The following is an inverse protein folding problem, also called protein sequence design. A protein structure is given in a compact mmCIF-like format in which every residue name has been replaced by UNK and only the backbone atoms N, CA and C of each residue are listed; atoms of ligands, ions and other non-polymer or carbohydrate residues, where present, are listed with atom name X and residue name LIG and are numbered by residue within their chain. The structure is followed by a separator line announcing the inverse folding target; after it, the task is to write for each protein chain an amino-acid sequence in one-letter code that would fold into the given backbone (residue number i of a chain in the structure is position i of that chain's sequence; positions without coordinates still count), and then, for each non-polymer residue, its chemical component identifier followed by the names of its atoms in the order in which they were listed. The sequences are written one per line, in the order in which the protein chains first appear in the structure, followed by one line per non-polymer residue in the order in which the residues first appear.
data_IF_756581723536
#
_entry.id   IF_756581723536
#
_cell.length_a   1.000
_cell.length_b   1.000
_cell.length_c   1.000
_cell.angle_alpha   90.00
_cell.angle_beta   90.00
_cell.angle_gamma   90.00
#
_symmetry.space_group_name_H-M   'P 1'
#
loop_
_entity.id
_entity.type
_entity.pdbx_description
1 polymer ?
#
# COMPACT_ATOMS: atom_id res chain seq x y z
N UNK A 1 2.90 1.40 44.40
CA UNK A 1 1.55 1.23 43.94
C UNK A 1 0.95 2.19 43.24
N UNK A 2 2.28 2.82 42.27
CA UNK A 2 1.91 4.25 41.01
C UNK A 2 2.28 3.97 39.91
N UNK A 3 3.00 3.04 39.88
CA UNK A 3 3.46 2.21 38.29
C UNK A 3 1.93 1.33 37.56
N UNK A 4 1.22 1.30 37.90
CA UNK A 4 0.04 0.35 37.33
C UNK A 4 -1.13 1.66 36.35
N UNK A 5 -1.51 2.72 37.17
CA UNK A 5 -2.14 3.86 36.55
C UNK A 5 -2.00 4.04 35.26
N UNK A 6 -0.41 4.48 34.84
CA UNK A 6 -0.44 5.18 33.45
C UNK A 6 -0.29 4.20 32.48
N UNK A 7 0.04 2.89 32.26
CA UNK A 7 -0.15 1.62 31.57
C UNK A 7 -1.43 1.35 31.17
N UNK A 8 -2.10 1.44 32.51
CA UNK A 8 -3.68 1.00 31.50
C UNK A 8 -4.69 2.62 31.17
N UNK A 9 -3.96 3.67 31.46
CA UNK A 9 -4.07 5.18 30.86
C UNK A 9 -3.48 5.38 29.40
N UNK A 10 -2.51 4.61 29.18
CA UNK A 10 -1.68 4.26 28.07
C UNK A 10 -2.59 3.39 26.97
N UNK A 11 -2.57 2.65 27.42
CA UNK A 11 -3.80 1.53 26.95
C UNK A 11 -5.13 2.02 26.40
N UNK A 12 -5.89 2.81 26.79
CA UNK A 12 -7.31 3.31 27.26
C UNK A 12 -7.52 4.20 26.35
N UNK A 13 -6.31 5.09 26.25
CA UNK A 13 -6.04 5.85 25.07
C UNK A 13 -6.30 5.45 23.66
N UNK A 14 -5.03 4.76 23.73
CA UNK A 14 -4.44 3.91 22.09
C UNK A 14 -5.74 3.44 21.63
N UNK A 15 -6.11 2.76 22.56
CA UNK A 15 -7.80 2.28 21.89
C UNK A 15 -8.83 2.82 21.56
N UNK A 16 -8.64 3.80 21.90
CA UNK A 16 -10.01 4.81 21.91
C UNK A 16 -9.53 5.64 20.55
N UNK A 17 -8.06 5.75 20.26
CA UNK A 17 -7.70 6.27 18.85
C UNK A 17 -8.07 5.31 18.16
N UNK A 18 -7.83 4.32 18.13
CA UNK A 18 -7.88 2.97 17.41
C UNK A 18 -9.61 3.05 16.72
N UNK A 19 -10.27 2.80 17.48
CA UNK A 19 -11.61 2.82 17.33
C UNK A 19 -12.64 4.12 16.77
N UNK A 20 -11.77 5.27 16.66
CA UNK A 20 -11.81 6.40 16.28
C UNK A 20 -11.39 6.12 14.37
N UNK A 21 -10.05 5.77 13.86
CA UNK A 21 -9.47 5.50 13.33
C UNK A 21 -10.32 4.70 12.37
N UNK A 22 -10.71 3.29 13.04
CA UNK A 22 -11.64 2.36 12.04
C UNK A 22 -12.86 2.78 11.68
N UNK A 23 -13.71 3.87 12.40
CA UNK A 23 -14.80 4.37 12.49
C UNK A 23 -14.85 5.50 11.34
N UNK A 24 -13.87 6.02 11.36
CA UNK A 24 -13.35 7.07 10.13
C UNK A 24 -13.06 6.69 9.04
N UNK A 25 -12.56 5.48 9.12
CA UNK A 25 -12.31 4.86 7.15
C UNK A 25 -13.65 4.22 7.16
N UNK A 26 -14.67 3.57 7.84
CA UNK A 26 -16.23 3.01 7.93
C UNK A 26 -16.64 3.78 6.73
N UNK A 27 -16.48 5.00 7.56
CA UNK A 27 -16.98 6.09 6.84
C UNK A 27 -16.77 7.13 5.27
N UNK A 28 -15.43 6.79 5.57
CA UNK A 28 -14.94 7.33 4.13
C UNK A 28 -15.04 6.05 2.82
N UNK A 29 -15.29 4.77 3.23
CA UNK A 29 -16.08 3.48 2.56
C UNK A 29 -16.85 3.58 2.28
N UNK A 30 -18.25 3.87 2.94
CA UNK A 30 -19.36 4.41 2.88
C UNK A 30 -19.85 5.59 2.41
N UNK A 31 -19.27 6.75 2.62
CA UNK A 31 -19.66 7.76 1.78
C UNK A 31 -19.07 7.80 0.04
N UNK A 32 -18.01 7.32 -0.35
CA UNK A 32 -17.73 6.93 -1.19
C UNK A 32 -18.65 5.74 -2.28
N UNK A 33 -18.46 4.57 -1.39
CA UNK A 33 -19.29 3.49 -1.82
C UNK A 33 -20.70 3.97 -2.06
N UNK A 34 -20.80 4.52 -1.35
CA UNK A 34 -22.77 5.39 -1.92
C UNK A 34 -22.62 6.04 -2.40
N UNK A 35 -21.86 7.48 -2.83
CA UNK A 35 -21.71 8.23 -3.68
C UNK A 35 -21.24 7.39 -5.47
N UNK A 36 -20.49 6.63 -5.55
CA UNK A 36 -19.96 6.09 -6.63
C UNK A 36 -21.65 4.81 -6.89
N UNK A 37 -21.99 4.17 -6.05
CA UNK A 37 -23.43 3.51 -6.17
C UNK A 37 -24.45 4.68 -6.98
N UNK A 38 -24.46 5.09 -6.06
CA UNK A 38 -25.79 6.52 -6.46
C UNK A 38 -25.76 7.06 -8.12
N UNK A 39 -24.45 7.05 -8.40
CA UNK A 39 -24.05 8.24 -9.95
C UNK A 39 -23.95 6.74 -10.85
N UNK A 40 -22.84 5.67 -10.46
CA UNK A 40 -22.59 5.02 -11.30
C UNK A 40 -23.02 3.35 -10.89
N UNK A 41 -24.52 2.89 -10.90
CA UNK A 41 -25.39 1.99 -10.38
C UNK A 41 -24.93 0.71 -11.13
N UNK A 42 -24.41 0.42 -12.13
CA UNK A 42 -23.58 -0.41 -13.02
C UNK A 42 -22.47 -0.78 -12.63
N UNK A 43 -21.34 -0.06 -11.45
CA UNK A 43 -19.97 -0.18 -11.11
C UNK A 43 -20.22 -0.59 -9.92
N UNK A 44 -19.43 -1.96 -10.02
CA UNK A 44 -19.80 -3.12 -8.64
C UNK A 44 -18.69 -2.23 -7.29
N UNK A 45 -17.41 -1.66 -8.32
CA UNK A 45 -16.71 -0.75 -7.12
C UNK A 45 -17.25 -0.11 -5.89
N UNK A 46 -18.29 0.75 -6.29
CA UNK A 46 -19.15 0.83 -4.75
C UNK A 46 -20.16 0.18 -4.33
N UNK A 47 -20.33 -1.09 -4.62
CA UNK A 47 -21.05 -2.12 -3.88
C UNK A 47 -19.10 -2.73 -2.89
N UNK A 48 -18.37 -2.83 -3.37
CA UNK A 48 -17.52 -3.28 -2.92
C UNK A 48 -17.13 -2.87 -1.32
N UNK A 49 -17.40 -1.56 -1.98
CA UNK A 49 -16.70 0.04 -1.02
C UNK A 49 -17.60 -0.32 0.47
N UNK A 50 -19.71 -0.26 -0.41
CA UNK A 50 -20.44 -0.59 0.56
C UNK A 50 -20.13 -1.67 1.71
N UNK A 51 -19.68 -2.98 0.83
CA UNK A 51 -19.52 -4.09 1.72
C UNK A 51 -18.07 -4.08 2.32
N UNK A 52 -17.23 -3.57 2.39
CA UNK A 52 -16.16 -2.70 3.54
C UNK A 52 -16.55 -1.79 4.34
N UNK A 53 -17.73 -1.27 4.17
CA UNK A 53 -18.06 -0.34 4.98
C UNK A 53 -18.76 -1.13 6.01
N UNK A 54 -19.83 -2.41 5.99
CA UNK A 54 -20.62 -3.14 6.46
C UNK A 54 -19.89 -3.76 7.72
N UNK A 55 -18.63 -4.17 7.00
CA UNK A 55 -17.50 -5.24 7.20
C UNK A 55 -17.41 -4.79 8.85
N UNK A 56 -16.81 -3.40 8.79
CA UNK A 56 -17.00 -1.90 10.02
C UNK A 56 -17.78 -2.05 10.55
N UNK A 57 -18.91 -2.04 10.37
CA UNK A 57 -20.73 -1.99 10.91
C UNK A 57 -20.84 -3.05 11.92
N UNK A 58 -20.61 -3.97 10.95
CA UNK A 58 -20.10 -5.55 12.11
C UNK A 58 -19.29 -5.88 12.93
N UNK A 59 -18.11 -5.09 12.79
CA UNK A 59 -16.82 -5.42 14.14
C UNK A 59 -17.42 -4.94 15.55
N UNK A 60 -17.99 -3.73 15.23
CA UNK A 60 -18.21 -2.77 16.42
C UNK A 60 -19.36 -3.50 17.05
N UNK A 61 -20.37 -4.69 16.23
CA UNK A 61 -21.56 -5.18 16.89
C UNK A 61 -20.79 -6.90 17.73
N UNK A 62 -19.88 -7.38 16.79
CA UNK A 62 -19.37 -8.60 17.43
C UNK A 62 -18.57 -8.29 18.23
N UNK A 63 -17.43 -6.90 18.60
CA UNK A 63 -16.71 -6.54 19.85
C UNK A 63 -17.73 -6.12 20.95
N UNK A 64 -18.93 -5.36 20.56
CA UNK A 64 -19.37 -5.16 21.78
C UNK A 64 -20.34 -6.38 22.17
N UNK A 65 -20.58 -8.25 21.64
CA UNK A 65 -20.97 -8.74 21.62
C UNK A 65 -19.89 -9.98 22.64
N UNK A 66 -18.44 -9.62 22.36
CA UNK A 66 -17.47 -10.49 23.68
C UNK A 66 -17.31 -9.18 24.39
N UNK A 67 -17.47 -8.15 24.72
CA UNK A 67 -17.70 -7.06 25.76
C UNK A 67 -18.58 -7.75 26.47
N UNK A 68 -19.76 -7.94 26.34
CA UNK A 68 -20.69 -8.39 26.93
C UNK A 68 -20.44 -10.27 27.37
N UNK A 69 -19.60 -10.55 26.72
CA UNK A 69 -19.61 -12.30 27.10
C UNK A 69 -18.45 -12.25 28.00
N UNK A 70 -17.21 -11.28 28.01
CA UNK A 70 -16.28 -11.28 28.95
C UNK A 70 -16.57 -10.93 30.38
N UNK A 71 -18.00 -10.08 30.31
CA UNK A 71 -18.84 -10.17 31.56
C UNK A 71 -19.89 -10.26 32.37
N UNK A 72 -20.38 -10.79 31.85
CA UNK A 72 -21.05 -12.48 31.80
C UNK A 72 -20.82 -13.75 32.96
N UNK A 73 -19.45 -13.95 32.79
CA UNK A 73 -18.48 -14.96 33.41
C UNK A 73 -19.56 -16.05 33.04
N UNK A 74 -20.14 -16.33 31.97
CA UNK A 74 -21.02 -17.94 31.53
C UNK A 74 -19.80 -18.21 30.24
N UNK A 75 -20.26 -19.29 30.24
CA UNK A 75 -19.81 -19.89 29.29
C UNK A 75 -19.93 -19.31 27.52
N UNK A 76 -19.24 -18.51 27.15
CA UNK A 76 -19.62 -17.18 26.03
C UNK A 76 -20.56 -18.06 25.08
N UNK A 77 -20.48 -19.00 24.45
CA UNK A 77 -22.15 -19.32 23.76
C UNK A 77 -20.98 -19.11 22.22
N UNK A 78 -22.04 -19.77 21.41
CA UNK A 78 -21.25 -19.99 20.29
C UNK A 78 -21.34 -18.50 19.25
N UNK A 79 -21.91 -17.87 19.89
CA UNK A 79 -22.36 -16.61 19.27
C UNK A 79 -20.77 -15.56 19.49
N UNK A 80 -20.67 -15.64 20.75
CA UNK A 80 -19.56 -14.70 21.42
C UNK A 80 -18.09 -15.25 20.79
N UNK A 81 -17.79 -16.67 20.45
CA UNK A 81 -17.04 -17.20 19.82
C UNK A 81 -17.28 -16.54 18.38
N UNK A 82 -18.50 -16.86 17.88
CA UNK A 82 -17.91 -16.74 16.04
C UNK A 82 -17.99 -15.49 15.91
N UNK A 83 -18.20 -14.39 17.17
CA UNK A 83 -17.56 -13.06 17.06
C UNK A 83 -15.93 -12.80 17.31
N UNK A 84 -15.38 -13.76 17.89
CA UNK A 84 -14.09 -13.41 18.06
C UNK A 84 -13.73 -13.81 16.88
N UNK A 85 -13.85 -15.16 16.26
CA UNK A 85 -13.66 -15.41 14.73
C UNK A 85 -13.51 -13.97 14.10
N UNK A 86 -14.62 -13.71 14.01
CA UNK A 86 -15.27 -13.08 13.01
C UNK A 86 -13.89 -11.51 13.17
N UNK A 87 -13.91 -11.44 14.28
CA UNK A 87 -12.84 -9.95 14.42
C UNK A 87 -11.70 -10.63 14.22
N UNK A 88 -10.81 -11.07 14.32
CA UNK A 88 -9.53 -12.13 14.14
C UNK A 88 -9.72 -11.83 12.83
N UNK A 89 -10.73 -12.61 12.07
CA UNK A 89 -10.64 -12.53 10.20
C UNK A 89 -11.31 -11.22 9.31
N UNK A 90 -11.89 -10.19 9.86
CA UNK A 90 -12.21 -9.60 8.84
C UNK A 90 -11.15 -8.99 8.28
N UNK A 91 -9.75 -8.39 8.68
CA UNK A 91 -9.37 -8.42 7.32
C UNK A 91 -8.82 -8.76 6.00
N UNK A 92 -9.17 -10.23 6.19
CA UNK A 92 -9.62 -10.92 4.96
C UNK A 92 -10.54 -10.14 4.07
N UNK A 93 -11.52 -9.84 4.63
CA UNK A 93 -12.57 -9.59 3.55
C UNK A 93 -12.12 -7.77 3.70
N UNK A 94 -11.87 -7.08 4.73
CA UNK A 94 -11.81 -5.85 3.69
C UNK A 94 -10.16 -5.08 3.59
N UNK A 95 -9.73 -6.33 3.37
CA UNK A 95 -8.18 -5.96 2.44
C UNK A 95 -8.37 -6.21 1.29
N UNK A 96 -8.36 -7.69 1.29
CA UNK A 96 -7.83 -8.67 0.73
C UNK A 96 -9.15 -8.33 -0.48
N UNK A 97 -10.67 -8.44 -0.56
CA UNK A 97 -11.86 -8.10 -1.33
C UNK A 97 -11.26 -6.21 -2.37
N UNK A 98 -10.98 -5.69 -1.47
CA UNK A 98 -10.84 -4.43 -2.57
C UNK A 98 -9.67 -4.63 -3.55
N UNK A 99 -7.88 -5.25 -2.34
CA UNK A 99 -7.46 -5.93 -3.34
C UNK A 99 -7.00 -6.36 -4.56
N UNK A 100 -7.81 -7.21 -4.82
CA UNK A 100 -8.03 -8.25 -5.62
C UNK A 100 -8.91 -7.32 -6.77
N UNK A 101 -10.26 -7.34 -6.22
CA UNK A 101 -10.94 -6.64 -7.41
C UNK A 101 -11.09 -5.08 -7.96
N UNK A 102 -11.18 -4.22 -7.12
CA UNK A 102 -10.71 -2.95 -6.87
C UNK A 102 -10.02 -2.72 -8.51
N UNK A 103 -8.48 -3.33 -8.80
CA UNK A 103 -7.34 -3.15 -10.04
C UNK A 103 -7.98 -4.45 -11.37
N UNK A 104 -9.38 -5.27 -10.96
CA UNK A 104 -9.26 -5.94 -12.21
C UNK A 104 -10.62 -5.53 -12.17
N UNK A 105 -11.59 -5.01 -11.61
CA UNK A 105 -12.75 -4.09 -12.25
C UNK A 105 -12.60 -2.63 -12.66
N UNK A 106 -11.44 -2.12 -12.28
CA UNK A 106 -10.96 -0.51 -11.98
C UNK A 106 -11.04 -0.29 -14.01
N UNK A 107 -11.61 1.17 -14.23
CA UNK A 107 -12.53 2.03 -14.29
C UNK A 107 -13.89 1.29 -14.30
N UNK A 108 -14.19 0.86 -15.13
CA UNK A 108 -15.57 0.65 -15.68
C UNK A 108 -16.49 -0.48 -15.10
N UNK A 109 -15.72 -1.34 -14.18
CA UNK A 109 -16.48 -2.09 -13.42
C UNK A 109 -16.67 -3.29 -14.05
N UNK A 110 -15.95 -3.50 -15.25
CA UNK A 110 -15.71 -4.74 -15.66
C UNK A 110 -14.43 -5.37 -16.11
N UNK A 111 -14.49 -6.66 -16.47
CA UNK A 111 -13.50 -7.49 -16.39
C UNK A 111 -13.16 -7.12 -18.04
N UNK A 112 -11.49 -7.11 -18.15
CA UNK A 112 -10.89 -6.42 -18.92
C UNK A 112 -11.70 -7.78 -20.36
N UNK A 113 -11.57 -9.24 -20.47
CA UNK A 113 -12.49 -10.08 -21.47
C UNK A 113 -12.55 -11.03 -20.79
N UNK A 114 -13.14 -12.20 -21.42
CA UNK A 114 -13.61 -13.25 -20.57
C UNK A 114 -12.57 -14.69 -19.82
N UNK A 115 -11.32 -14.08 -20.66
CA UNK A 115 -9.96 -14.62 -20.54
C UNK A 115 -9.70 -13.97 -18.78
N UNK A 116 -10.17 -13.12 -18.41
CA UNK A 116 -9.88 -13.22 -17.14
C UNK A 116 -10.84 -13.30 -16.10
N UNK A 117 -11.78 -13.85 -16.15
CA UNK A 117 -12.96 -14.41 -15.46
C UNK A 117 -12.37 -15.51 -14.63
N UNK A 118 -11.62 -16.71 -14.98
CA UNK A 118 -10.90 -17.63 -13.96
C UNK A 118 -9.87 -16.76 -13.06
N UNK A 119 -9.39 -15.59 -13.27
CA UNK A 119 -8.65 -14.76 -12.25
C UNK A 119 -9.46 -14.24 -11.44
N UNK A 120 -10.61 -13.44 -11.88
CA UNK A 120 -11.65 -13.56 -10.69
C UNK A 120 -11.98 -14.88 -9.37
N UNK A 121 -12.22 -15.98 -9.74
CA UNK A 121 -12.76 -16.63 -8.97
C UNK A 121 -10.98 -17.62 -8.70
N UNK A 122 -10.03 -17.15 -8.94
CA UNK A 122 -9.08 -17.90 -8.09
C UNK A 122 -8.93 -16.62 -7.07
N UNK A 123 -9.20 -15.14 -7.33
CA UNK A 123 -9.26 -14.35 -6.17
C UNK A 123 -10.61 -14.93 -5.31
N UNK A 124 -11.73 -14.80 -5.67
CA UNK A 124 -12.74 -15.08 -4.83
C UNK A 124 -13.10 -16.34 -4.32
N UNK A 125 -12.40 -17.40 -4.56
CA UNK A 125 -12.49 -19.04 -4.34
C UNK A 125 -10.84 -18.98 -3.06
N UNK A 126 -9.65 -18.34 -4.00
CA UNK A 126 -8.54 -17.93 -2.51
C UNK A 126 -9.13 -16.77 -1.23
N UNK A 127 -10.03 -16.06 -1.61
CA UNK A 127 -9.94 -14.87 -0.34
C UNK A 127 -11.19 -15.95 0.16
N UNK A 128 -12.23 -17.11 0.06
CA UNK A 128 -13.33 -17.29 0.95
C UNK A 128 -12.77 -18.54 1.05
N UNK A 129 -11.90 -18.91 0.71
CA UNK A 129 -11.39 -20.37 1.29
C UNK A 129 -10.10 -19.95 2.19
N UNK A 130 -9.75 -18.98 2.05
CA UNK A 130 -8.51 -18.62 3.23
C UNK A 130 -9.03 -18.00 4.39
N UNK A 131 -10.55 -17.48 4.54
CA UNK A 131 -11.27 -17.07 5.67
C UNK A 131 -12.07 -18.39 6.20
N UNK A 132 -12.27 -19.37 5.01
CA UNK A 132 -12.87 -20.42 5.78
C UNK A 132 -11.85 -21.64 6.63
N UNK A 133 -10.86 -21.84 6.18
CA UNK A 133 -9.88 -22.62 6.43
C UNK A 133 -9.15 -22.02 7.83
N UNK A 134 -8.64 -20.74 7.59
CA UNK A 134 -8.31 -19.92 9.51
C UNK A 134 -9.50 -19.76 10.12
N UNK A 135 -10.32 -19.92 9.34
CA UNK A 135 -11.85 -19.76 10.51
C UNK A 135 -11.65 -21.16 11.39
N UNK A 136 -11.62 -22.84 10.76
CA UNK A 136 -11.12 -23.76 11.36
C UNK A 136 -9.91 -23.98 12.58
N UNK A 137 -8.81 -23.31 12.26
CA UNK A 137 -7.73 -23.15 13.10
C UNK A 137 -7.93 -23.03 14.25
N UNK A 138 -7.58 -24.30 15.13
CA UNK A 138 -7.99 -24.11 16.42
C UNK A 138 -6.93 -23.10 17.42
N UNK A 139 -5.93 -22.55 16.53
CA UNK A 139 -4.96 -21.46 17.49
C UNK A 139 -5.44 -20.08 16.89
N UNK A 140 -6.69 -20.05 16.52
CA UNK A 140 -6.87 -18.70 15.32
C UNK A 140 -6.51 -17.69 16.78
N UNK A 141 -7.69 -17.96 17.83
CA UNK A 141 -7.72 -16.15 19.33
C UNK A 141 -6.60 -17.10 19.95
N UNK A 142 -6.14 -15.83 20.03
CA UNK A 142 -4.98 -15.80 21.48
C UNK A 142 -5.13 -16.65 22.44
N UNK A 143 -4.46 -17.23 23.21
CA UNK A 143 -4.68 -17.99 24.26
C UNK A 143 -4.87 -17.77 25.26
N UNK A 144 -4.83 -15.94 25.61
CA UNK A 144 -5.24 -14.68 26.08
C UNK A 144 -6.89 -14.45 26.10
N UNK A 145 -7.60 -15.18 25.01
CA UNK A 145 -8.70 -14.80 24.57
C UNK A 145 -9.93 -15.24 25.61
N UNK A 146 -10.54 -14.98 26.26
CA UNK A 146 -11.53 -15.83 27.59
C UNK A 146 -12.48 -16.46 26.64
N UNK A 147 -12.54 -16.77 25.44
CA UNK A 147 -13.44 -17.29 24.42
C UNK A 147 -12.79 -18.48 23.51
N UNK A 148 -13.06 -19.88 23.36
CA UNK A 148 -12.56 -20.21 22.04
C UNK A 148 -13.22 -20.93 21.25
N UNK A 149 -12.35 -21.25 20.05
CA UNK A 149 -13.18 -21.45 18.52
C UNK A 149 -14.03 -21.99 18.35
N UNK A 150 -15.12 -21.67 18.41
CA UNK A 150 -16.08 -22.62 18.23
C UNK A 150 -16.32 -23.58 17.16
N UNK A 151 -16.05 -23.14 15.66
CA UNK A 151 -15.61 -23.86 14.97
C UNK A 151 -14.30 -24.36 14.20
N UNK A 152 -13.36 -24.53 15.70
CA UNK A 152 -12.02 -25.34 15.59
C UNK A 152 -12.60 -26.83 15.29
N UNK A 153 -11.58 -27.50 14.02
CA UNK A 153 -11.33 -28.79 13.58
C UNK A 153 -9.75 -29.49 13.65
N UNK A 154 -9.41 -30.33 14.04
CA UNK A 154 -8.34 -31.14 13.62
C UNK A 154 -8.63 -32.32 12.36
N UNK A 155 -9.21 -31.71 11.44
CA UNK A 155 -9.34 -32.33 10.12
C UNK A 155 -7.73 -31.82 9.38
N UNK A 156 -7.24 -33.33 9.12
CA UNK A 156 -6.29 -33.37 8.43
C UNK A 156 -6.29 -32.38 6.87
N UNK A 157 -7.64 -31.73 6.30
CA UNK A 157 -7.79 -31.36 5.05
C UNK A 157 -7.81 -29.73 4.84
N UNK A 158 -7.82 -29.43 6.16
CA UNK A 158 -7.43 -27.88 6.92
C UNK A 158 -6.08 -26.91 5.94
N UNK A 159 -5.13 -27.71 6.61
CA UNK A 159 -3.95 -27.34 5.56
C UNK A 159 -3.16 -27.48 4.25
N UNK A 160 -4.15 -28.35 3.77
CA UNK A 160 -3.54 -28.35 2.25
C UNK A 160 -5.02 -27.41 1.52
N UNK A 161 -6.10 -27.36 2.28
CA UNK A 161 -6.99 -26.33 1.63
C UNK A 161 -6.63 -25.32 2.13
N UNK A 162 -6.23 -24.71 2.76
CA UNK A 162 -5.60 -23.65 3.57
C UNK A 162 -4.29 -23.30 2.65
N UNK A 163 -3.66 -23.97 2.31
CA UNK A 163 -2.13 -23.98 1.01
C UNK A 163 -3.02 -23.64 -0.24
N UNK A 164 -4.30 -24.27 -0.75
CA UNK A 164 -4.52 -24.19 -2.22
C UNK A 164 -4.89 -22.92 -2.17
N UNK A 165 -5.75 -22.61 -1.06
CA UNK A 165 -6.68 -20.94 -0.93
C UNK A 165 -5.58 -19.88 -1.20
N UNK A 166 -4.55 -20.12 -0.31
CA UNK A 166 -3.56 -19.11 -0.46
C UNK A 166 -3.04 -18.91 -1.93
N UNK A 167 -2.82 -19.93 -3.00
CA UNK A 167 -2.23 -20.35 -3.59
C UNK A 167 -3.43 -19.05 -4.74
N UNK A 168 -3.93 -19.58 -4.75
CA UNK A 168 -5.60 -19.24 -5.80
C UNK A 168 -5.52 -17.62 -5.26
N UNK A 169 -5.47 -17.05 -3.80
CA UNK A 169 -5.51 -15.82 -3.78
C UNK A 169 -4.56 -14.88 -4.52
N UNK A 170 -3.11 -15.49 -4.20
CA UNK A 170 -2.02 -15.01 -4.73
C UNK A 170 -2.11 -15.12 -6.43
N UNK A 171 -2.73 -16.04 -6.95
CA UNK A 171 -2.89 -16.19 -8.47
C UNK A 171 -3.77 -14.82 -8.34
N UNK A 172 -4.82 -14.57 -7.86
CA UNK A 172 -6.08 -13.81 -8.06
C UNK A 172 -5.44 -12.40 -8.18
N UNK A 173 -4.56 -11.93 -6.70
CA UNK A 173 -4.27 -10.11 -6.49
C UNK A 173 -3.00 -9.96 -7.89
N UNK A 174 -2.07 -11.01 -7.76
CA UNK A 174 -0.87 -10.67 -9.17
C UNK A 174 -1.86 -10.57 -10.34
N UNK A 175 -2.71 -11.36 -10.86
CA UNK A 175 -3.80 -11.89 -11.77
C UNK A 175 -4.14 -9.98 -11.70
N UNK A 176 -4.80 -9.70 -10.86
CA UNK A 176 -5.42 -7.95 -10.79
C UNK A 176 -4.73 -7.20 -10.98
N UNK A 177 -3.60 -7.17 -10.56
CA UNK A 177 -2.28 -6.40 -11.02
C UNK A 177 -1.57 -6.31 -12.31
N UNK A 178 -1.83 -7.73 -12.47
CA UNK A 178 -1.47 -7.91 -14.30
C UNK A 178 -2.52 -7.25 -14.88
N UNK A 179 -3.56 -7.69 -14.73
CA UNK A 179 -5.14 -6.61 -15.38
C UNK A 179 -4.54 -5.45 -15.75
N UNK A 180 -4.70 -4.45 -14.52
CA UNK A 180 -4.26 -3.23 -14.86
C UNK A 180 -3.06 -2.81 -15.72
N UNK A 181 -2.23 -3.89 -15.52
CA UNK A 181 -0.54 -3.35 -16.62
C UNK A 181 -0.78 -3.28 -17.90
N UNK A 182 -1.88 -4.41 -18.42
CA UNK A 182 -2.57 -4.65 -19.43
C UNK A 182 -3.37 -3.43 -20.26
N UNK A 183 -4.80 -3.10 -19.36
CA UNK A 183 -5.12 -2.55 -19.79
C UNK A 183 -4.47 -1.08 -19.31
N UNK A 184 -3.59 -0.73 -18.95
CA UNK A 184 -2.81 0.44 -18.79
C UNK A 184 -1.92 0.77 -20.65
N UNK A 185 -1.54 -0.27 -21.15
CA UNK A 185 -0.55 -0.24 -22.37
C UNK A 185 -1.84 -0.18 -23.76
N UNK A 186 -3.55 -0.69 -23.18
CA UNK A 186 -4.45 -0.60 -24.12
C UNK A 186 -5.43 0.66 -24.05
N UNK A 187 -5.35 1.22 -23.11
CA UNK A 187 -5.80 2.56 -22.55
C UNK A 187 -5.83 3.66 -23.85
N UNK A 188 -6.87 4.58 -23.79
CA UNK A 188 -6.30 5.55 -24.43
C UNK A 188 -6.29 6.68 -23.29
N UNK A 189 -5.97 8.18 -23.52
CA UNK A 189 -5.62 8.81 -22.63
C UNK A 189 -6.43 9.45 -21.10
N UNK A 190 -7.45 9.28 -21.21
CA UNK A 190 -8.35 9.78 -20.06
C UNK A 190 -8.48 8.43 -19.32
N UNK A 191 -8.81 7.34 -20.03
CA UNK A 191 -8.55 5.59 -18.92
C UNK A 191 -6.98 5.17 -18.37
N UNK A 192 -5.87 6.06 -19.46
CA UNK A 192 -4.55 5.76 -18.43
C UNK A 192 -4.64 6.67 -17.18
N UNK A 193 -5.29 7.89 -17.36
CA UNK A 193 -5.31 9.00 -16.21
C UNK A 193 -5.80 8.50 -15.19
N UNK A 194 -7.04 7.79 -15.02
CA UNK A 194 -7.75 6.77 -14.39
C UNK A 194 -6.44 5.92 -13.53
N UNK A 195 -6.25 4.80 -14.66
CA UNK A 195 -5.07 4.19 -13.98
C UNK A 195 -4.15 4.73 -13.26
N UNK A 196 -3.27 5.80 -13.99
CA UNK A 196 -2.65 6.41 -12.67
C UNK A 196 -2.68 6.51 -11.27
N UNK A 197 -3.90 6.93 -11.06
CA UNK A 197 -4.55 7.40 -9.91
C UNK A 197 -4.16 5.91 -9.10
N UNK A 198 -5.15 5.08 -9.36
CA UNK A 198 -5.18 3.64 -8.87
C UNK A 198 -3.67 3.12 -8.63
N UNK A 199 -3.30 3.33 -9.83
CA UNK A 199 -1.63 2.53 -9.52
C UNK A 199 -0.74 3.78 -7.93
N UNK A 200 -0.69 4.86 -8.27
CA UNK A 200 -0.22 5.52 -6.87
C UNK A 200 -0.72 5.26 -5.67
N UNK A 201 -1.70 4.79 -5.69
CA UNK A 201 -2.54 4.82 -4.38
C UNK A 201 -1.98 3.12 -4.28
N UNK A 202 -2.25 2.52 -4.55
CA UNK A 202 -1.71 1.08 -4.90
C UNK A 202 -0.01 0.93 -4.28
N UNK A 203 0.61 2.07 -5.18
CA UNK A 203 2.43 1.92 -5.03
C UNK A 203 2.57 2.17 -3.41
N UNK A 204 1.49 3.31 -3.22
CA UNK A 204 1.64 4.02 -2.23
C UNK A 204 1.22 3.13 -0.45
N UNK A 205 0.56 2.27 -0.94
CA UNK A 205 -0.30 0.84 0.01
C UNK A 205 1.08 -0.34 0.13
N UNK A 206 1.87 -0.52 -1.29
CA UNK A 206 2.38 -1.65 -1.56
C UNK A 206 3.63 -1.45 -0.42
N UNK A 207 4.01 0.31 -0.37
CA UNK A 207 5.40 0.65 0.46
C UNK A 207 5.15 0.48 1.59
N UNK A 208 4.25 1.30 2.19
CA UNK A 208 3.69 1.78 3.55
C UNK A 208 3.47 0.31 4.08
N UNK A 209 2.52 -0.91 3.77
CA UNK A 209 2.50 -1.90 4.79
C UNK A 209 3.58 -2.62 4.79
N UNK A 210 4.83 -2.84 4.00
CA UNK A 210 6.14 -4.05 4.68
C UNK A 210 7.05 -2.74 5.85
N UNK A 211 6.54 -1.27 5.44
CA UNK A 211 6.92 -0.22 6.09
C UNK A 211 6.88 -0.57 7.38
N UNK A 212 5.39 -0.34 7.48
CA UNK A 212 4.64 -0.98 8.86
C UNK A 212 5.40 -2.35 9.99
N UNK A 213 5.43 -3.41 9.20
CA UNK A 213 6.04 -4.33 9.49
C UNK A 213 7.19 -4.24 10.03
N UNK A 214 7.93 -3.51 9.07
CA UNK A 214 9.36 -2.86 9.52
C UNK A 214 9.63 -2.42 10.79
N UNK A 215 8.59 -1.36 10.66
CA UNK A 215 9.11 -0.27 12.07
C UNK A 215 8.15 -0.97 13.01
N UNK A 216 7.61 -1.78 13.38
CA UNK A 216 6.41 -2.19 14.12
C UNK A 216 7.12 -2.50 16.01
N UNK A 217 8.46 -2.79 15.24
CA UNK A 217 9.53 -3.34 16.01
C UNK A 217 10.28 -1.83 17.39
N UNK A 218 10.21 -0.98 16.56
CA UNK A 218 10.96 0.41 16.75
C UNK A 218 9.74 1.52 17.04
N UNK A 219 8.59 1.75 16.49
CA UNK A 219 7.72 2.95 16.72
C UNK A 219 6.47 2.34 16.97
N UNK A 220 6.31 1.26 17.54
CA UNK A 220 5.04 0.81 18.20
C UNK A 220 3.80 1.12 17.35
N UNK A 221 2.33 1.38 18.17
CA UNK A 221 1.39 1.46 17.95
C UNK A 221 1.13 2.65 16.62
N UNK A 222 2.51 3.37 16.83
CA UNK A 222 2.44 4.52 15.87
C UNK A 222 2.33 4.20 14.49
N UNK A 223 3.12 2.89 14.12
CA UNK A 223 3.33 2.56 12.66
C UNK A 223 1.57 2.14 12.12
N UNK A 224 1.22 1.41 12.82
CA UNK A 224 -0.06 0.81 12.54
C UNK A 224 -1.08 2.29 12.37
N UNK A 225 -1.11 3.27 13.11
CA UNK A 225 -1.86 4.14 12.87
C UNK A 225 -1.59 4.72 11.49
N UNK A 226 -0.15 5.36 11.16
CA UNK A 226 -0.27 5.65 9.92
C UNK A 226 -0.26 4.58 8.35
N UNK A 227 -0.89 3.23 9.04
CA UNK A 227 -0.77 2.18 7.70
C UNK A 227 -2.23 2.55 7.66
N UNK A 228 -3.01 2.31 8.81
CA UNK A 228 -4.40 2.61 9.01
C UNK A 228 -5.01 3.92 8.50
N UNK A 229 -4.23 5.17 8.21
CA UNK A 229 -4.50 6.21 7.65
C UNK A 229 -4.13 6.25 5.89
N UNK A 230 -3.05 5.36 5.90
CA UNK A 230 -2.81 4.99 4.15
C UNK A 230 -3.64 4.33 3.36
N UNK A 231 -4.69 3.47 4.27
CA UNK A 231 -5.75 2.66 3.66
C UNK A 231 -6.86 3.62 3.53
N UNK A 232 -7.14 4.95 4.09
CA UNK A 232 -7.85 5.65 3.95
C UNK A 232 -7.98 6.99 2.65
N UNK A 233 -6.67 6.86 2.47
CA UNK A 233 -5.99 7.03 0.89
C UNK A 233 -6.86 6.16 -0.13
N UNK A 234 -7.09 4.90 -0.22
CA UNK A 234 -7.30 4.22 -1.13
C UNK A 234 -8.52 4.32 -1.54
N UNK A 235 -10.15 4.65 -0.93
CA UNK A 235 -11.06 5.03 -1.19
C UNK A 235 -11.53 6.05 -2.06
N UNK A 236 -10.60 7.27 -1.16
CA UNK A 236 -10.26 8.31 -1.80
C UNK A 236 -10.28 8.90 -2.98
N UNK A 237 -9.13 8.04 -3.12
CA UNK A 237 -8.38 8.33 -4.76
C UNK A 237 -8.76 7.53 -5.42
N UNK A 238 -9.68 6.60 -5.18
CA UNK A 238 -10.32 6.08 -5.99
C UNK A 238 -11.92 6.39 -6.37
N UNK A 239 -12.75 7.25 -5.42
CA UNK A 239 -13.52 7.94 -5.30
C UNK A 239 -13.50 8.81 -6.08
N UNK A 240 -12.00 9.56 -6.15
CA UNK A 240 -11.76 10.93 -7.03
C UNK A 240 -11.74 10.46 -8.71
N UNK A 241 -11.22 9.21 -8.37
CA UNK A 241 -10.73 8.72 -10.28
C UNK A 241 -12.09 8.11 -10.44
N UNK A 242 -13.06 8.14 -10.12
CA UNK A 242 -14.42 7.10 -10.60
C UNK A 242 -15.34 8.79 -10.74
N UNK A 243 -14.72 9.34 -9.60
CA UNK A 243 -16.60 10.94 -9.63
C UNK A 243 -15.78 11.75 -10.66
N UNK A 244 -14.40 12.43 -10.70
CA UNK A 244 -13.41 13.60 -11.31
C UNK A 244 -13.21 12.70 -12.65
N UNK A 245 -14.02 13.10 -13.65
CA UNK A 245 -14.20 13.41 -15.21
C UNK A 245 -12.82 14.66 -15.15
N UNK A 246 -11.93 14.42 -16.16
CA UNK A 246 -11.12 15.89 -16.69
C UNK A 246 -10.14 16.69 -15.64
N UNK A 247 -8.98 15.08 -14.70
CA UNK A 247 -7.90 15.57 -14.07
C UNK A 247 -6.68 15.58 -14.98
N UNK A 248 -6.73 16.84 -15.74
CA UNK A 248 -5.85 17.07 -16.73
C UNK A 248 -4.59 17.63 -16.79
N UNK A 249 -3.89 17.91 -15.10
CA UNK A 249 -2.84 18.54 -14.73
C UNK A 249 -1.88 17.72 -13.84
N UNK A 250 -2.25 16.17 -13.54
CA UNK A 250 -1.97 15.45 -12.33
C UNK A 250 -0.83 14.08 -12.46
N UNK A 251 -0.53 14.66 -14.19
CA UNK A 251 0.81 14.03 -14.60
C UNK A 251 2.50 14.27 -13.90
N UNK A 252 2.20 15.64 -13.75
CA UNK A 252 3.58 16.05 -12.65
C UNK A 252 3.60 15.45 -10.97
N UNK A 253 2.37 14.99 -10.54
CA UNK A 253 2.28 14.72 -9.17
C UNK A 253 2.75 13.01 -9.26
N UNK A 254 1.90 12.60 -10.00
CA UNK A 254 1.97 11.39 -10.28
C UNK A 254 3.08 10.58 -10.73
N UNK A 255 4.05 11.31 -11.42
CA UNK A 255 5.54 11.00 -11.96
C UNK A 255 6.25 11.07 -10.90
N UNK A 256 6.04 12.22 -10.12
CA UNK A 256 6.68 12.78 -8.60
C UNK A 256 5.84 11.43 -7.57
N UNK A 257 4.99 10.90 -7.61
CA UNK A 257 4.33 10.32 -6.51
C UNK A 257 4.85 8.39 -7.05
N UNK A 258 5.08 7.87 -8.28
CA UNK A 258 5.55 6.96 -9.06
C UNK A 258 7.15 6.81 -8.35
N UNK A 259 7.52 7.70 -8.98
CA UNK A 259 9.51 8.33 -8.46
C UNK A 259 9.36 7.74 -6.69
N UNK A 260 8.83 8.35 -5.86
CA UNK A 260 8.62 8.16 -5.05
C UNK A 260 8.73 6.67 -4.33
N UNK A 261 7.22 6.02 -4.94
CA UNK A 261 7.00 4.91 -4.27
C UNK A 261 8.01 3.81 -4.80
N UNK A 262 8.65 3.87 -5.93
CA UNK A 262 9.92 3.11 -6.31
C UNK A 262 10.92 3.03 -5.37
N UNK A 263 11.28 4.27 -5.64
CA UNK A 263 12.11 4.96 -4.36
C UNK A 263 12.17 4.34 -3.10
N UNK A 264 10.65 4.28 -2.33
CA UNK A 264 10.46 3.85 -1.05
C UNK A 264 10.36 2.26 -1.23
N UNK A 265 9.71 1.51 -2.27
CA UNK A 265 9.74 0.58 -2.38
C UNK A 265 11.11 -0.29 -2.00
N UNK A 266 11.91 0.07 -3.66
CA UNK A 266 13.77 0.09 -3.24
C UNK A 266 13.75 -0.34 -1.94
N UNK A 267 13.62 0.97 -1.36
CA UNK A 267 14.20 1.14 -0.06
C UNK A 267 13.33 0.16 1.37
N UNK A 268 12.61 0.00 1.21
CA UNK A 268 11.62 -0.99 2.34
C UNK A 268 12.30 -2.70 1.31
N UNK A 269 12.17 -2.85 0.25
CA UNK A 269 13.10 -4.30 -0.35
C UNK A 269 14.26 -4.50 0.31
N UNK A 270 14.84 -3.21 -0.08
CA UNK A 270 16.27 -3.31 0.95
C UNK A 270 16.30 -3.57 2.50
N UNK A 271 15.64 -2.82 2.99
CA UNK A 271 15.78 -3.00 4.20
C UNK A 271 15.30 -4.67 4.77
N UNK A 272 13.99 -5.03 4.15
CA UNK A 272 13.89 -6.66 4.50
C UNK A 272 14.89 -7.37 4.04
N UNK A 273 15.52 -7.45 2.73
CA UNK A 273 16.28 -7.93 2.41
C UNK A 273 17.61 -7.97 3.37
N UNK A 274 18.12 -6.85 4.06
CA UNK A 274 19.29 -6.70 5.01
C UNK A 274 18.38 -7.60 5.87
N UNK A 275 17.33 -7.35 6.41
CA UNK A 275 16.66 -8.24 8.16
C UNK A 275 16.54 -9.50 7.58
N UNK A 276 16.20 -9.82 6.32
CA UNK A 276 16.33 -11.21 6.26
C UNK A 276 17.93 -12.48 5.97
N UNK A 277 19.03 -11.48 5.10
CA UNK A 277 19.90 -12.26 5.22
C UNK A 277 20.34 -12.51 6.94
N UNK A 278 20.44 -11.25 7.50
CA UNK A 278 20.81 -11.03 9.04
C UNK A 278 19.90 -12.42 9.94
N UNK A 279 18.80 -12.45 9.68
CA UNK A 279 17.97 -12.93 10.49
C UNK A 279 18.14 -14.61 9.96
N UNK A 280 18.73 -14.39 8.60
CA UNK A 280 19.47 -16.27 8.18
C UNK A 280 21.03 -16.37 8.57
N UNK A 281 22.37 -14.88 8.59
CA UNK A 281 23.21 -15.16 8.60
C UNK A 281 23.53 -15.36 10.73
N UNK A 282 22.53 -15.13 11.40
CA UNK A 282 22.67 -15.02 13.07
C UNK A 282 21.67 -15.91 13.12
N UNK A 283 20.15 -16.54 12.56
CA UNK A 283 19.55 -18.43 12.61
C UNK A 283 20.37 -18.91 13.60
N UNK A 284 21.30 -19.41 12.58
CA UNK A 284 22.38 -21.06 13.35
C UNK A 284 23.36 -20.20 14.27
N UNK A 285 24.10 -19.32 14.67
CA UNK A 285 24.28 -18.50 15.98
C UNK A 285 23.75 -18.57 17.08
N UNK A 286 22.73 -18.02 17.20
CA UNK A 286 22.11 -17.38 18.53
C UNK A 286 21.44 -18.34 19.78
N UNK A 287 21.84 -19.67 19.46
CA UNK A 287 21.17 -20.91 20.15
C UNK A 287 21.82 -20.76 21.90
N UNK A 288 22.63 -20.31 21.91
CA UNK A 288 23.81 -20.49 22.86
C UNK A 288 24.47 -19.31 23.81
N UNK A 289 23.94 -17.56 22.90
CA UNK A 289 24.47 -16.53 24.53
C UNK A 289 23.63 -14.95 24.52
N UNK A 290 22.99 -14.75 25.30
CA UNK A 290 22.60 -13.43 25.30
C UNK A 290 23.23 -12.45 24.78
N UNK A 291 24.30 -12.84 25.11
CA UNK A 291 25.76 -11.71 24.02
C UNK A 291 26.26 -11.61 22.85
N UNK A 292 25.35 -12.70 22.67
CA UNK A 292 25.75 -12.87 20.88
C UNK A 292 24.68 -12.06 20.15
N UNK A 293 22.97 -12.60 20.92
CA UNK A 293 22.10 -11.59 20.56
C UNK A 293 22.05 -10.33 20.39
N UNK A 294 22.94 -9.74 21.46
CA UNK A 294 22.86 -8.12 21.67
C UNK A 294 24.00 -7.67 20.85
N UNK A 295 25.38 -8.28 20.54
CA UNK A 295 26.19 -8.13 19.41
C UNK A 295 26.05 -8.11 18.36
N UNK A 296 25.20 -8.97 18.06
CA UNK A 296 24.22 -9.00 16.55
C UNK A 296 23.72 -8.24 16.23
N UNK A 297 22.94 -7.83 17.39
CA UNK A 297 21.48 -6.33 17.29
C UNK A 297 22.32 -5.40 16.79
N UNK A 298 23.73 -5.33 17.22
CA UNK A 298 24.15 -4.04 17.20
C UNK A 298 25.29 -3.50 15.93
N UNK A 299 25.42 -5.44 15.47
CA UNK A 299 26.06 -5.23 14.23
C UNK A 299 25.55 -5.04 13.27
N UNK A 300 23.85 -5.57 12.90
CA UNK A 300 23.04 -4.98 12.03
C UNK A 300 22.86 -3.65 12.01
N UNK A 301 22.37 -2.91 13.13
CA UNK A 301 22.42 -1.43 13.54
C UNK A 301 23.48 -0.39 12.78
N UNK A 302 24.20 -1.25 13.10
CA UNK A 302 25.72 -0.62 12.15
C UNK A 302 26.12 -0.57 10.94
N UNK A 303 25.37 -1.88 10.54
CA UNK A 303 25.34 -2.12 9.04
C UNK A 303 24.45 -1.23 8.45
N UNK A 304 23.43 -1.10 8.76
CA UNK A 304 22.11 -0.38 8.40
C UNK A 304 22.39 0.76 7.96
N UNK A 305 23.20 2.05 8.77
CA UNK A 305 23.83 2.86 7.84
C UNK A 305 24.05 3.29 6.75
N UNK A 306 25.10 2.61 6.41
CA UNK A 306 25.65 2.44 5.09
C UNK A 306 24.54 1.59 3.94
N UNK A 307 24.25 0.62 4.31
CA UNK A 307 23.76 -0.50 2.96
C UNK A 307 21.99 0.92 2.51
N UNK A 308 21.43 1.57 3.90
CA UNK A 308 20.70 2.29 3.45
C UNK A 308 21.38 3.62 1.71
N UNK A 309 22.43 3.92 2.54
CA UNK A 309 22.92 5.15 1.81
C UNK A 309 23.59 4.36 -0.11
N UNK A 310 24.25 2.98 -0.10
CA UNK A 310 24.28 2.76 -1.17
C UNK A 310 23.00 2.20 -2.16
N UNK A 311 22.38 1.57 -1.74
CA UNK A 311 21.15 1.63 -2.18
C UNK A 311 20.00 2.70 -2.29
N UNK A 312 20.24 4.11 -1.70
CA UNK A 312 19.50 5.09 -2.04
C UNK A 312 20.61 5.61 -3.25
N UNK A 313 21.56 6.24 -3.43
CA UNK A 313 22.37 6.39 -4.53
C UNK A 313 22.33 5.56 -5.86
N UNK A 314 22.18 4.02 -5.91
CA UNK A 314 21.49 3.29 -6.97
C UNK A 314 20.39 3.73 -7.39
N UNK A 315 19.21 3.69 -6.84
CA UNK A 315 17.79 4.26 -7.20
C UNK A 315 17.54 5.49 -7.35
N UNK A 316 18.62 6.77 -6.85
CA UNK A 316 18.64 7.90 -7.52
C UNK A 316 19.27 8.03 -8.96
N UNK A 317 20.28 7.25 -9.02
CA UNK A 317 21.11 7.04 -10.26
C UNK A 317 20.39 6.07 -11.48
N UNK A 318 19.58 5.39 -11.18
CA UNK A 318 18.26 4.58 -12.30
C UNK A 318 17.73 5.32 -12.17
N UNK A 319 16.53 5.91 -11.70
CA UNK A 319 15.59 6.63 -11.58
C UNK A 319 15.23 8.36 -11.93
N UNK A 320 16.22 9.03 -11.50
CA UNK A 320 16.47 10.22 -11.64
C UNK A 320 17.38 10.94 -13.34
N UNK A 321 17.68 9.79 -13.73
CA UNK A 321 18.45 10.20 -14.69
C UNK A 321 18.63 11.21 -15.94
N UNK A 322 17.32 11.79 -15.79
CA UNK A 322 17.25 12.76 -16.74
C UNK A 322 16.85 14.11 -16.30
N UNK A 323 17.00 14.42 -14.64
CA UNK A 323 16.58 15.35 -13.80
C UNK A 323 18.19 15.79 -13.30
N UNK A 324 18.91 15.00 -12.77
CA UNK A 324 20.11 14.78 -13.05
C UNK A 324 21.22 15.62 -14.09
N UNK A 325 20.75 15.22 -14.80
CA UNK A 325 21.25 15.39 -16.64
C UNK A 325 20.84 16.92 -16.78
N UNK A 326 20.03 17.15 -16.47
CA UNK A 326 19.59 18.93 -17.39
C UNK A 326 20.06 19.64 -15.90
N UNK A 327 20.15 19.09 -15.07
CA UNK A 327 20.92 20.41 -13.85
C UNK A 327 22.25 20.47 -13.88
N UNK A 328 23.14 19.62 -14.31
CA UNK A 328 24.40 19.54 -14.71
C UNK A 328 24.81 20.01 -15.88
N UNK A 329 23.80 19.78 -17.21
CA UNK A 329 23.72 20.55 -18.26
C UNK A 329 23.80 22.16 -18.03
N UNK A 330 22.86 21.99 -17.24
CA UNK A 330 22.43 23.96 -16.79
C UNK A 330 23.20 24.72 -16.28
N UNK A 331 24.08 23.15 -14.73
CA UNK A 331 25.40 24.22 -14.40
C UNK A 331 26.65 24.00 -15.04
N UNK A 332 26.60 23.33 -16.01
CA UNK A 332 27.86 23.17 -16.80
C UNK A 332 27.16 24.10 -18.48
N UNK A 333 26.51 24.91 -18.44
CA UNK A 333 25.98 25.71 -19.49
C UNK A 333 25.89 27.35 -18.43
N UNK A 334 26.02 27.75 -17.32
CA UNK A 334 25.53 28.68 -16.64
C UNK A 334 27.34 29.05 -16.61
N UNK A 335 28.33 27.85 -16.27
CA UNK A 335 29.84 27.99 -15.70
C UNK A 335 30.15 28.44 -17.43
N UNK A 336 29.79 27.77 -18.50
CA UNK A 336 30.24 28.02 -19.98
C UNK A 336 30.25 29.37 -20.63
N UNK A 337 28.54 29.72 -20.23
CA UNK A 337 28.02 31.05 -20.39
C UNK A 337 29.44 32.50 -19.66
N UNK A 338 29.80 31.81 -18.41
CA UNK A 338 30.51 32.92 -17.48
C UNK A 338 32.11 33.40 -18.18
N UNK A 339 31.98 32.47 -19.18
CA UNK A 339 33.43 32.17 -19.74
C UNK A 339 33.56 32.50 -20.91
N UNK A 340 32.80 32.73 -22.12
CA UNK A 340 32.31 33.04 -23.26
C UNK A 340 31.78 34.49 -23.40
N UNK A 341 32.59 35.36 -23.90
CA UNK A 341 32.36 36.78 -24.23
C UNK A 341 32.32 37.05 -25.64
N UNK A 342 31.35 36.18 -26.32
CA UNK A 342 31.35 36.17 -27.89
C UNK A 342 29.77 35.93 -27.78
N UNK A 343 28.86 37.21 -28.75
CA UNK A 343 27.69 37.30 -28.81
C UNK A 343 27.09 36.12 -30.07
N UNK A 344 28.17 35.79 -30.98
CA UNK A 344 27.89 35.03 -32.05
C UNK A 344 27.81 33.41 -31.19
N UNK A 345 28.08 33.04 -30.40
CA UNK A 345 28.30 31.84 -29.96
C UNK A 345 27.04 31.18 -28.96
N UNK A 346 27.00 31.91 -28.09
CA UNK A 346 25.65 31.92 -27.17
C UNK A 346 24.31 32.05 -28.22
N UNK A 347 23.99 32.77 -29.38
CA UNK A 347 23.03 32.74 -30.08
C UNK A 347 23.31 31.43 -30.95
N UNK A 348 24.21 30.79 -31.12
CA UNK A 348 24.08 29.39 -31.60
C UNK A 348 23.19 28.29 -30.55
N UNK A 349 24.40 28.38 -29.38
CA UNK A 349 23.91 27.71 -28.04
C UNK A 349 22.99 27.36 -27.58
N UNK A 350 22.31 28.80 -27.57
CA UNK A 350 20.67 29.10 -27.06
C UNK A 350 19.49 28.35 -27.92
N UNK A 351 19.86 28.75 -29.54
CA UNK A 351 18.67 27.61 -30.32
C UNK A 351 19.15 26.21 -30.61
N UNK A 352 20.31 25.81 -29.92
CA UNK A 352 20.67 24.31 -29.96
C UNK A 352 20.03 23.65 -28.44
N UNK A 353 19.71 24.34 -27.66
CA UNK A 353 19.47 24.03 -26.38
C UNK A 353 17.86 24.09 -26.26
N UNK A 354 17.17 24.74 -27.26
CA UNK A 354 15.41 25.15 -26.98
C UNK A 354 15.43 24.09 -28.66
N UNK A 355 16.62 23.88 -29.19
CA UNK A 355 15.90 22.59 -30.31
C UNK A 355 16.48 21.02 -29.69
N UNK A 356 16.92 21.14 -28.99
CA UNK A 356 17.01 19.86 -27.97
C UNK A 356 16.11 19.48 -26.94
N UNK A 357 15.64 20.58 -26.44
CA UNK A 357 14.72 20.40 -25.53
C UNK A 357 13.24 20.35 -25.35
N UNK A 358 13.08 21.21 -26.26
CA UNK A 358 11.26 21.53 -26.78
C UNK A 358 11.29 20.87 -28.18
N UNK A 359 11.88 20.41 -29.21
CA UNK A 359 11.72 19.94 -30.47
C UNK A 359 10.68 20.60 -31.49
N UNK A 360 10.83 21.93 -31.87
CA UNK A 360 9.66 23.24 -32.03
C UNK A 360 9.91 22.86 -33.38
N UNK A 361 8.83 22.36 -34.45
CA UNK A 361 8.99 22.54 -35.73
C UNK A 361 10.18 24.13 -36.46
N UNK A 362 9.92 25.49 -35.73
CA UNK A 362 10.89 26.36 -36.53
C UNK A 362 11.37 27.24 -35.14
N UNK A 363 12.51 27.70 -35.26
CA UNK A 363 13.15 28.49 -34.24
C UNK A 363 13.77 29.51 -34.57
N UNK A 364 13.08 31.19 -34.25
CA UNK A 364 13.95 32.07 -34.70
C UNK A 364 14.19 33.33 -33.43
N UNK A 365 15.54 34.04 -33.17
CA UNK A 365 16.19 34.47 -32.42
C UNK A 365 16.29 35.94 -32.88
N UNK A 366 15.47 36.90 -32.83
CA UNK A 366 15.46 38.83 -33.09
C UNK A 366 16.78 38.80 -32.17
N UNK A 367 17.63 39.38 -32.00
CA UNK A 367 18.69 40.55 -32.00
C UNK A 367 18.52 42.07 -32.31
N UNK A 368 17.94 42.65 -31.16
CA UNK A 368 18.22 44.34 -31.04
C UNK A 368 19.50 44.97 -31.38
N UNK A 369 19.97 45.71 -33.00
CA UNK A 369 20.81 46.26 -32.77
C UNK A 369 20.93 47.51 -32.23
N UNK A 370 21.86 48.05 -30.97
CA UNK A 370 21.90 49.32 -30.81
C UNK A 370 22.64 50.00 -31.32
N UNK A 371 21.74 50.66 -31.55
CA UNK A 371 22.33 52.01 -32.41
C UNK A 371 23.54 52.84 -31.38
N UNK A 372 24.73 53.24 -31.89
CA UNK A 372 25.82 53.18 -30.94
C UNK A 372 25.33 54.89 -30.76
#
# INVERSE_FOLDING_TARGET
MAGYGTAIAIDASVFATLDLLVLAIAVAFAIVGALVAARHPSNPIGRIFLGVALSFGLYGVTEGLQAYGSQAGADPGVLVGAAAVYNELIWVWFVLVPLAFVPLLFPDGRLLSRRWRPIAWCAGVGIAGAFITSSLTPDLLPASASVRNPFATDSPLVDPLSLVSLLLMYVGIFGSVASIVVRFRRAGRVQRQQIKWLAAAGALLAVIAPLDVALESVLGGAAFTATTLAAMGLPAAVGVAILRYRLYDIDVVINRALVYATLTASLAGAYLGVVLILQLALGGLTESSNLAVAGSTLAVAALFRPARARIQAVVDRRFFRRKYDAARTLEAFSSRLRDQVELGALSAELRGVVADTMQPAHVSLWLREGSR
#
